data_IF_472548202386
#
_entry.id   IF_472548202386
#
_cell.length_a   1.000
_cell.length_b   1.000
_cell.length_c   1.000
_cell.angle_alpha   90.00
_cell.angle_beta   90.00
_cell.angle_gamma   90.00
#
_symmetry.space_group_name_H-M   'P 1'
#
loop_
_entity.id
_entity.type
_entity.pdbx_description
1 polymer ?
#
# COMPACT_ATOMS: atom_id res chain seq x y z
N UNK A 1 16.97 13.18 -4.28
CA UNK A 1 16.51 12.68 -3.07
C UNK A 1 17.27 10.60 -3.65
N UNK A 2 16.64 9.74 -4.54
CA UNK A 2 16.78 8.75 -5.11
C UNK A 2 18.18 8.26 -5.26
N UNK A 3 18.49 9.15 -6.36
CA UNK A 3 20.15 8.90 -6.71
C UNK A 3 21.15 9.05 -5.78
N UNK A 4 21.20 10.28 -4.59
CA UNK A 4 21.77 10.57 -3.91
C UNK A 4 21.73 9.79 -3.17
N UNK A 5 20.88 8.94 -2.24
CA UNK A 5 20.32 7.83 -1.46
C UNK A 5 21.10 6.40 -1.98
N UNK A 6 21.16 6.45 -3.19
CA UNK A 6 21.66 5.18 -3.63
C UNK A 6 23.23 5.33 -4.04
N UNK A 7 23.63 6.80 -4.79
CA UNK A 7 25.08 7.45 -4.39
C UNK A 7 25.61 7.01 -2.96
N UNK A 8 25.17 7.33 -1.80
CA UNK A 8 25.50 7.62 -0.54
C UNK A 8 25.23 6.40 0.14
N UNK A 9 24.79 5.21 -0.57
CA UNK A 9 24.95 3.81 0.32
C UNK A 9 23.39 4.51 1.53
N UNK A 10 22.56 4.38 1.00
CA UNK A 10 21.92 5.14 2.39
C UNK A 10 20.90 3.68 2.28
N UNK A 11 20.60 3.08 0.83
CA UNK A 11 19.45 1.99 0.43
C UNK A 11 20.28 0.91 0.20
N UNK A 12 20.21 -0.56 -0.06
CA UNK A 12 20.87 -1.42 -0.78
C UNK A 12 20.21 -1.26 -2.19
N UNK A 13 21.62 -1.96 -3.22
CA UNK A 13 21.33 -1.42 -4.28
C UNK A 13 20.60 -2.55 -5.26
N UNK A 14 21.02 -3.43 -4.62
CA UNK A 14 20.13 -5.28 -5.02
C UNK A 14 19.88 -5.75 -4.29
N UNK A 15 18.81 -6.32 -4.52
CA UNK A 15 17.84 -7.30 -3.17
C UNK A 15 16.29 -7.62 -3.54
N UNK A 16 15.76 -8.41 -3.14
CA UNK A 16 14.31 -8.51 -3.00
C UNK A 16 13.69 -8.38 -1.28
N UNK A 17 12.67 -7.93 -1.49
CA UNK A 17 11.82 -7.71 -0.37
C UNK A 17 11.90 -9.42 0.35
N UNK A 18 11.56 -9.82 1.25
CA UNK A 18 11.02 -11.43 1.92
C UNK A 18 9.96 -11.30 2.69
N UNK A 19 9.26 -12.36 2.21
CA UNK A 19 8.28 -12.65 3.54
C UNK A 19 8.57 -13.24 4.70
N UNK A 20 8.39 -12.98 5.48
CA UNK A 20 9.30 -13.56 6.91
C UNK A 20 7.98 -14.31 7.72
N UNK A 21 6.82 -13.61 7.46
CA UNK A 21 5.60 -14.90 8.46
C UNK A 21 4.36 -14.47 7.40
N UNK A 22 3.59 -15.24 7.32
CA UNK A 22 2.19 -15.22 6.21
C UNK A 22 1.20 -16.02 7.29
N UNK A 23 0.14 -15.61 6.95
CA UNK A 23 -1.44 -16.50 7.02
C UNK A 23 -2.07 -16.31 5.35
N UNK A 24 -3.08 -16.89 5.07
CA UNK A 24 -3.71 -16.60 3.98
C UNK A 24 -4.56 -15.79 3.50
N UNK A 25 -4.41 -14.43 4.36
CA UNK A 25 -4.88 -12.96 4.22
C UNK A 25 -3.83 -11.79 4.86
N UNK A 26 -2.77 -12.23 5.66
CA UNK A 26 -1.94 -11.32 6.39
C UNK A 26 -0.36 -11.85 5.88
N UNK A 27 0.59 -10.66 5.98
CA UNK A 27 1.85 -11.23 5.50
C UNK A 27 2.85 -10.06 6.73
N UNK A 28 4.04 -10.42 7.03
CA UNK A 28 4.81 -9.61 7.14
C UNK A 28 6.15 -9.58 6.36
N UNK A 29 7.02 -8.45 6.28
CA UNK A 29 8.05 -8.66 5.13
C UNK A 29 8.76 -7.69 5.53
N UNK A 30 10.00 -8.18 4.96
CA UNK A 30 11.41 -7.38 5.65
C UNK A 30 11.90 -6.90 4.42
N UNK A 31 12.00 -5.71 4.23
CA UNK A 31 12.43 -4.81 3.11
C UNK A 31 14.00 -4.63 2.64
N UNK A 32 14.54 -5.32 3.66
CA UNK A 32 16.12 -5.37 3.46
C UNK A 32 16.87 -3.67 3.64
N UNK A 33 16.30 -3.01 3.60
CA UNK A 33 17.27 -1.61 3.61
C UNK A 33 16.96 -1.15 2.06
N UNK A 34 15.91 -1.59 1.25
CA UNK A 34 15.57 -1.47 -0.10
C UNK A 34 14.96 -0.09 -0.32
N UNK A 35 14.91 0.07 -1.49
CA UNK A 35 14.17 1.70 -1.88
C UNK A 35 12.67 1.06 -1.60
N UNK A 36 11.95 2.30 -1.01
CA UNK A 36 10.72 2.55 -0.63
C UNK A 36 10.00 2.10 -1.63
N UNK A 37 9.85 2.43 -3.04
CA UNK A 37 9.42 1.79 -3.98
C UNK A 37 8.94 0.61 -4.20
N UNK A 38 10.38 0.21 -4.14
CA UNK A 38 10.80 -1.43 -4.40
C UNK A 38 9.97 -2.46 -3.41
N UNK A 39 10.01 -1.95 -2.27
CA UNK A 39 9.15 -2.75 -0.93
C UNK A 39 7.90 -2.24 -1.54
N UNK A 40 7.35 -1.68 -1.30
CA UNK A 40 5.70 -0.78 -1.53
C UNK A 40 5.51 -1.46 -2.33
N UNK A 41 5.99 -1.56 -3.86
CA UNK A 41 5.52 -2.64 -4.80
C UNK A 41 5.22 -3.87 -4.68
N UNK A 42 6.15 -4.60 -3.86
CA UNK A 42 5.70 -6.15 -3.61
C UNK A 42 4.86 -6.06 -2.68
N UNK A 43 4.66 -5.43 -1.73
CA UNK A 43 3.79 -5.58 -0.74
C UNK A 43 2.49 -5.38 -0.95
N UNK A 44 2.13 -4.09 -2.22
CA UNK A 44 1.24 -3.64 -3.02
C UNK A 44 0.41 -5.51 -3.59
N UNK A 45 0.97 -6.01 -4.13
CA UNK A 45 0.77 -7.18 -5.20
C UNK A 45 0.58 -8.17 -4.56
N UNK A 46 1.23 -8.86 -3.38
CA UNK A 46 1.25 -9.62 -2.15
C UNK A 46 -0.24 -9.28 -1.78
N UNK A 47 -0.38 -8.31 -1.36
CA UNK A 47 -1.75 -7.77 -0.95
C UNK A 47 -2.90 -7.73 -1.68
N UNK A 48 -2.76 -7.84 -2.89
CA UNK A 48 -3.79 -7.73 -4.03
C UNK A 48 -3.97 -9.08 -4.41
N UNK A 49 -2.86 -10.22 -4.55
CA UNK A 49 -2.92 -11.50 -4.08
C UNK A 49 -3.89 -11.98 -3.23
N UNK A 50 -3.49 -12.02 -1.92
CA UNK A 50 -4.30 -12.10 -0.54
C UNK A 50 -5.59 -11.76 -1.00
N UNK A 51 -5.78 -10.68 -1.08
CA UNK A 51 -7.06 -9.79 -0.87
C UNK A 51 -8.43 -10.61 -1.80
N UNK A 52 -7.36 -11.09 -3.04
CA UNK A 52 -8.31 -11.42 -4.37
C UNK A 52 -8.84 -12.98 -3.74
N UNK A 53 -8.27 -13.67 -2.58
CA UNK A 53 -8.36 -14.67 -2.41
C UNK A 53 -9.29 -15.41 -1.09
N UNK A 54 -9.34 -14.05 -0.04
CA UNK A 54 -9.79 -14.09 1.01
C UNK A 54 -10.81 -13.16 0.77
N UNK A 55 -10.92 -12.44 0.42
CA UNK A 55 -11.65 -10.76 0.45
C UNK A 55 -11.19 -9.35 1.08
N UNK A 56 -9.97 -9.62 2.06
CA UNK A 56 -9.20 -8.81 2.79
C UNK A 56 -7.81 -9.36 2.99
N UNK A 57 -7.32 -8.29 2.36
CA UNK A 57 -5.69 -8.44 3.04
C UNK A 57 -4.93 -7.68 3.78
N UNK A 58 -3.83 -7.80 4.68
CA UNK A 58 -3.00 -6.82 5.62
C UNK A 58 -1.53 -7.15 5.43
N UNK A 59 -0.77 -6.26 4.93
CA UNK A 59 0.66 -6.79 4.75
C UNK A 59 1.48 -5.39 5.64
N UNK A 60 1.84 -5.60 6.23
CA UNK A 60 3.27 -5.14 6.76
C UNK A 60 4.61 -4.85 6.59
N UNK A 61 5.24 -4.15 6.08
CA UNK A 61 6.66 -4.55 5.96
C UNK A 61 7.18 -3.85 6.81
N UNK A 62 8.34 -3.72 7.22
CA UNK A 62 9.93 -3.15 7.91
C UNK A 62 11.44 -3.37 7.21
N UNK A 63 11.52 -2.41 7.53
CA UNK A 63 12.72 -2.36 7.20
C UNK A 63 13.20 -1.85 6.01
N UNK A 64 12.61 -0.75 5.64
CA UNK A 64 12.35 -0.01 4.01
C UNK A 64 12.80 1.49 3.94
N UNK A 65 13.48 2.06 2.80
CA UNK A 65 13.16 3.34 2.98
C UNK A 65 12.22 4.15 2.64
N UNK A 66 12.15 5.55 2.81
CA UNK A 66 10.69 6.36 1.86
C UNK A 66 9.97 5.72 0.94
N UNK A 67 9.15 5.56 1.23
CA UNK A 67 8.15 4.70 -0.28
C UNK A 67 7.36 5.40 -0.99
N UNK A 68 7.33 6.47 -0.80
CA UNK A 68 7.01 7.97 -2.04
C UNK A 68 5.47 7.80 -2.17
N UNK A 69 4.77 8.14 -3.02
CA UNK A 69 3.87 8.61 -3.09
C UNK A 69 2.39 7.32 -3.17
N UNK A 70 1.58 8.17 -1.94
CA UNK A 70 0.56 6.73 -1.47
C UNK A 70 -0.91 6.65 -2.52
N UNK A 71 -0.75 7.40 -3.82
CA UNK A 71 -1.69 7.94 -4.90
C UNK A 71 -1.46 6.55 -5.61
N UNK A 72 0.02 6.26 -6.12
CA UNK A 72 0.35 5.09 -6.69
C UNK A 72 -0.33 3.83 -6.17
N UNK A 73 -0.40 3.57 -5.23
CA UNK A 73 -0.34 2.07 -4.43
C UNK A 73 -2.55 2.04 -4.71
N UNK A 74 -2.80 3.34 -4.37
CA UNK A 74 -4.27 3.37 -4.33
C UNK A 74 -4.82 2.94 -5.90
N UNK A 75 -4.38 3.48 -7.38
CA UNK A 75 -4.22 3.13 -8.44
C UNK A 75 -4.03 1.86 -8.34
N UNK A 76 -3.27 1.32 -8.29
CA UNK A 76 -2.99 -0.37 -8.46
C UNK A 76 -4.05 -1.10 -7.31
N UNK A 77 -4.26 -0.67 -6.26
CA UNK A 77 -5.66 -1.82 -5.46
C UNK A 77 -7.00 -1.28 -6.72
N UNK A 78 -7.51 -0.09 -7.28
CA UNK A 78 -8.26 0.41 -7.72
C UNK A 78 -8.54 -0.26 -9.16
N UNK A 79 -7.46 -0.48 -9.83
CA UNK A 79 -6.98 -1.22 -11.16
C UNK A 79 -7.58 -2.63 -10.45
N UNK A 80 -7.45 -3.01 -9.98
CA UNK A 80 -7.86 -4.74 -9.31
C UNK A 80 -8.73 -5.00 -9.04
N UNK A 81 -9.60 -3.94 -8.61
CA UNK A 81 -11.38 -3.51 -7.93
C UNK A 81 -11.26 -3.37 -6.41
N UNK A 82 -9.95 -3.15 -5.94
CA UNK A 82 -10.05 -3.19 -4.59
C UNK A 82 -9.93 -1.98 -4.23
N UNK A 83 -10.15 -1.31 -2.59
CA UNK A 83 -10.41 -0.58 -1.77
C UNK A 83 -8.89 -0.74 -0.85
N UNK A 84 -8.00 0.27 -0.78
CA UNK A 84 -7.06 0.39 0.17
C UNK A 84 -7.48 1.42 1.37
N UNK A 85 -6.45 0.62 1.81
CA UNK A 85 -5.84 2.08 3.69
C UNK A 85 -4.66 1.83 3.59
N UNK A 86 -3.79 2.68 3.66
CA UNK A 86 -2.63 2.94 3.93
C UNK A 86 -2.35 3.63 5.80
N UNK A 87 -1.36 2.84 6.17
CA UNK A 87 -0.76 3.75 7.29
C UNK A 87 1.11 3.55 7.44
N UNK A 88 1.30 4.65 8.01
CA UNK A 88 2.97 4.77 7.66
C UNK A 88 3.01 5.18 9.03
N UNK A 89 4.52 4.72 9.76
CA UNK A 89 5.09 5.30 10.71
C UNK A 89 6.74 5.38 10.63
N UNK A 90 7.18 6.22 10.49
CA UNK A 90 8.50 6.25 10.25
C UNK A 90 8.99 6.83 11.66
N UNK A 91 9.82 5.90 11.88
CA UNK A 91 10.87 6.25 13.39
C UNK A 91 12.25 6.66 12.59
N UNK A 92 12.73 8.15 12.89
CA UNK A 92 14.12 8.30 12.57
C UNK A 92 14.76 8.00 13.38
N UNK A 93 15.50 6.86 13.43
CA UNK A 93 16.46 5.92 13.82
C UNK A 93 17.45 6.25 13.23
N UNK A 94 18.33 6.68 13.74
CA UNK A 94 19.93 6.76 12.94
C UNK A 94 20.61 5.30 13.51
N UNK A 95 19.56 4.52 14.10
CA UNK A 95 20.04 2.69 14.74
C UNK A 95 19.55 1.83 13.64
N UNK A 96 19.13 1.77 12.59
CA UNK A 96 19.22 0.87 11.44
C UNK A 96 17.83 0.07 11.48
N UNK A 97 16.89 0.35 12.90
CA UNK A 97 15.23 0.23 12.22
C UNK A 97 14.44 1.02 11.79
N UNK A 98 14.45 0.32 10.44
CA UNK A 98 13.85 1.10 9.37
C UNK A 98 12.34 1.71 9.06
N UNK A 99 11.97 1.61 8.45
CA UNK A 99 10.53 2.43 8.09
C UNK A 99 9.43 0.81 8.20
N UNK A 100 8.40 1.25 9.21
CA UNK A 100 7.47 0.56 9.45
C UNK A 100 6.06 1.09 9.01
N UNK A 101 5.24 0.29 7.76
CA UNK A 101 4.15 0.09 6.68
C UNK A 101 3.24 -0.58 7.00
N UNK A 102 1.88 -0.24 6.96
CA UNK A 102 1.16 -1.33 6.66
C UNK A 102 0.20 -1.31 5.35
N UNK A 103 0.12 -2.02 4.52
CA UNK A 103 -1.35 -2.03 3.64
C UNK A 103 -2.23 -2.84 3.94
N UNK A 104 -3.16 -2.69 3.77
CA UNK A 104 -4.90 -2.89 3.84
C UNK A 104 -5.49 -3.09 2.65
N UNK A 105 -5.46 -3.81 2.24
CA UNK A 105 -7.22 -3.88 0.98
C UNK A 105 -8.22 -5.00 1.09
N UNK A 106 -8.79 -4.13 0.92
CA UNK A 106 -10.46 -4.83 0.89
C UNK A 106 -11.52 -5.09 -0.15
N UNK A 107 -11.88 -5.90 -0.36
CA UNK A 107 -13.06 -6.15 -1.56
C UNK A 107 -13.83 -5.00 -1.40
N UNK A 108 -14.65 -4.02 -2.36
CA UNK A 108 -15.59 -3.07 -2.41
C UNK A 108 -16.84 -3.42 -1.89
N UNK A 109 -17.31 -5.11 -2.20
CA UNK A 109 -18.55 -5.50 -2.10
C UNK A 109 -18.40 -7.29 -1.44
N UNK A 110 -18.23 -7.16 -0.55
CA UNK A 110 -19.25 -8.55 0.13
C UNK A 110 -20.34 -7.35 0.10
N UNK A 111 -21.09 -6.77 -0.09
CA UNK A 111 -22.57 -5.97 0.08
C UNK A 111 -22.19 -5.50 -1.61
N UNK A 112 -23.49 -6.81 -2.01
CA UNK A 112 -24.33 -6.10 -3.20
C UNK A 112 -25.05 -5.28 -2.82
N UNK A 113 -24.27 -3.91 -3.11
CA UNK A 113 -25.18 -2.90 -2.76
C UNK A 113 -25.11 -1.93 -4.52
N UNK A 114 -26.11 -2.19 -5.07
CA UNK A 114 -26.09 -1.60 -6.30
C UNK A 114 -26.59 -0.24 -6.23
N UNK A 115 -25.20 0.62 -6.75
CA UNK A 115 -25.60 2.06 -6.29
C UNK A 115 -25.72 2.37 -7.94
N UNK A 116 -26.89 2.64 -8.62
CA UNK A 116 -26.70 2.89 -10.07
C UNK A 116 -25.92 4.27 -10.32
N UNK A 117 -25.22 4.20 -10.91
CA UNK A 117 -24.03 5.63 -11.58
C UNK A 117 -24.73 7.06 -11.59
N UNK A 118 -25.91 7.04 -11.87
CA UNK A 118 -26.96 8.27 -11.79
C UNK A 118 -26.97 8.98 -10.49
N UNK A 119 -26.71 8.49 -9.51
CA UNK A 119 -27.25 9.12 -8.22
C UNK A 119 -26.24 10.19 -7.28
N UNK A 120 -24.95 9.87 -8.06
CA UNK A 120 -24.17 10.78 -7.36
C UNK A 120 -23.76 12.10 -7.49
N UNK A 121 -24.64 12.09 -8.69
CA UNK A 121 -24.39 13.51 -9.88
C UNK A 121 -25.82 14.60 -9.90
N UNK A 122 -26.46 14.41 -9.00
CA UNK A 122 -27.67 14.58 -9.03
C UNK A 122 -28.33 15.74 -7.71
N UNK A 123 -27.13 15.63 -6.61
CA UNK A 123 -27.11 16.29 -5.58
C UNK A 123 -26.73 17.65 -5.24
N UNK A 124 -25.35 17.73 -6.15
CA UNK A 124 -24.97 18.67 -6.28
C UNK A 124 -24.79 20.04 -7.14
N UNK A 125 -26.31 20.41 -7.89
CA UNK A 125 -27.24 21.28 -8.68
C UNK A 125 -28.09 21.73 -8.10
N UNK A 126 -28.65 21.47 -7.10
CA UNK A 126 -29.85 21.79 -6.25
C UNK A 126 -29.36 22.78 -5.02
N UNK A 127 -28.17 22.76 -4.85
CA UNK A 127 -27.98 23.98 -3.13
C UNK A 127 -26.94 25.39 -3.84
N UNK A 128 -27.26 25.65 -5.18
CA UNK A 128 -27.03 27.14 -5.59
C UNK A 128 -28.10 28.24 -6.25
N UNK A 129 -28.91 27.50 -5.46
CA UNK A 129 -30.32 28.59 -5.70
C UNK A 129 -31.42 28.48 -4.68
N UNK A 130 -30.60 29.70 -3.39
CA UNK A 130 -31.64 30.44 -2.69
C UNK A 130 -31.01 31.19 -1.54
#
# INVERSE_FOLDING_TARGET
MYVLDVEKSVCEKAGEPVIEKETVSTALVNGRNLLGPVVGNFCMKLAIEKAKKTGIAWVTAYGSNHFGIAGWYSLMASNAGLLVSYSYVANASYLGNGIHEHFSLGLPNKVKTEIPQGLIFRNAHNSMSH
#
